data_IF_045164348112
#
_entry.id   IF_045164348112
#
_cell.length_a   1.000
_cell.length_b   1.000
_cell.length_c   1.000
_cell.angle_alpha   90.00
_cell.angle_beta   90.00
_cell.angle_gamma   90.00
#
_symmetry.space_group_name_H-M   'P 1'
#
loop_
_entity.id
_entity.type
_entity.pdbx_description
1 polymer ?
#
# COMPACT_ATOMS: atom_id res chain seq x y z
N UNK A 1 -8.31 -11.25 -10.83
CA UNK A 1 -8.25 -10.81 -9.46
C UNK A 1 -7.17 -11.08 -8.26
N UNK A 2 -6.35 -10.23 -7.92
CA UNK A 2 -5.45 -10.85 -7.05
C UNK A 2 -5.42 -11.57 -5.99
N UNK A 3 -5.24 -12.60 -5.26
CA UNK A 3 -4.87 -13.42 -3.97
C UNK A 3 -4.43 -12.12 -2.76
N UNK A 4 -5.55 -12.67 -1.92
CA UNK A 4 -5.60 -11.47 -0.99
C UNK A 4 -5.29 -12.05 0.33
N UNK A 5 -4.42 -11.79 0.77
CA UNK A 5 -4.55 -12.31 2.69
C UNK A 5 -4.53 -11.27 3.55
N UNK A 6 -5.12 -11.36 4.52
CA UNK A 6 -5.58 -9.88 5.58
C UNK A 6 -4.92 -10.27 7.13
N UNK A 7 -4.24 -9.56 7.89
CA UNK A 7 -3.42 -9.63 9.19
C UNK A 7 -4.33 -8.45 9.81
N UNK A 8 -4.61 -8.67 11.26
CA UNK A 8 -5.09 -7.35 11.86
C UNK A 8 -4.35 -8.08 13.21
N UNK A 9 -3.32 -6.74 13.61
CA UNK A 9 -2.94 -7.27 15.12
C UNK A 9 -3.53 -6.11 16.41
N UNK A 10 -3.58 -6.67 17.46
CA UNK A 10 -3.91 -5.57 18.53
C UNK A 10 -3.81 -4.28 18.34
N UNK A 11 -4.78 -3.73 19.02
CA UNK A 11 -4.15 -2.11 19.08
C UNK A 11 -3.93 -1.49 20.62
N UNK A 12 -2.48 -1.14 20.30
CA UNK A 12 -1.95 -0.82 21.74
C UNK A 12 -3.24 -0.14 23.13
N UNK A 13 -2.70 -0.21 24.46
CA UNK A 13 -3.36 0.17 25.97
C UNK A 13 -2.47 1.45 25.51
N UNK A 14 -3.18 2.97 25.82
CA UNK A 14 -2.16 3.76 26.33
C UNK A 14 -0.93 4.17 27.28
N UNK A 15 -0.49 3.33 28.01
CA UNK A 15 0.89 2.89 29.03
C UNK A 15 2.16 2.72 28.47
N UNK A 16 2.37 3.70 28.23
CA UNK A 16 4.03 4.03 27.75
C UNK A 16 4.46 3.82 29.08
N UNK A 17 5.22 2.96 29.46
CA UNK A 17 6.22 2.44 30.47
C UNK A 17 7.88 1.91 30.07
N UNK A 18 8.71 2.95 30.41
CA UNK A 18 9.79 3.02 30.35
C UNK A 18 10.63 1.52 30.17
N UNK A 19 11.59 0.98 28.75
CA UNK A 19 12.54 0.02 28.66
C UNK A 19 13.47 1.04 28.66
N UNK A 20 14.55 0.62 29.77
CA UNK A 20 16.03 0.93 29.77
C UNK A 20 16.56 0.18 28.81
N UNK A 21 17.51 1.54 28.45
CA UNK A 21 19.13 0.22 27.30
C UNK A 21 19.84 -0.04 28.17
N UNK A 22 20.68 -1.20 28.68
CA UNK A 22 21.78 -1.57 29.39
C UNK A 22 22.81 -1.47 27.88
N UNK A 23 23.49 -0.48 28.61
CA UNK A 23 24.73 0.11 28.31
C UNK A 23 26.46 -1.76 28.17
N UNK A 24 26.91 -1.40 27.16
CA UNK A 24 28.07 -2.56 27.54
C UNK A 24 29.32 -1.84 26.72
N UNK A 25 29.88 -1.72 27.90
CA UNK A 25 31.74 -0.99 27.91
C UNK A 25 32.63 -1.74 26.69
N UNK A 26 33.48 -1.01 26.41
CA UNK A 26 34.51 -1.12 25.02
C UNK A 26 35.59 -2.05 26.23
N UNK A 27 36.34 -2.54 24.98
CA UNK A 27 37.61 -2.84 24.95
C UNK A 27 38.34 -2.88 23.49
N UNK A 28 39.53 -2.24 23.23
CA UNK A 28 40.23 -1.97 22.05
C UNK A 28 41.40 -2.39 21.84
N UNK A 29 41.61 -2.69 20.37
CA UNK A 29 42.51 -3.21 20.01
C UNK A 29 42.38 -3.63 18.48
N UNK A 30 42.72 -2.85 17.22
CA UNK A 30 44.07 -2.51 17.12
C UNK A 30 44.43 -3.59 15.90
N UNK A 31 44.56 -2.57 14.64
CA UNK A 31 45.36 -3.25 13.22
C UNK A 31 44.22 -2.14 12.41
N UNK A 32 45.53 -1.66 11.44
CA UNK A 32 45.28 -0.56 10.22
C UNK A 32 45.05 -1.64 9.07
N UNK A 33 44.08 -1.46 8.36
CA UNK A 33 43.69 -1.97 6.68
C UNK A 33 42.56 -0.71 6.26
N UNK A 34 43.60 0.41 5.18
CA UNK A 34 42.88 1.35 4.78
C UNK A 34 41.67 0.97 3.93
N UNK A 35 40.63 0.63 4.35
CA UNK A 35 38.94 0.48 3.69
C UNK A 35 39.15 1.95 3.26
N UNK A 36 38.88 1.40 1.77
CA UNK A 36 38.71 2.88 1.29
C UNK A 36 37.06 3.33 1.67
N UNK A 37 37.16 4.47 1.99
CA UNK A 37 35.85 5.31 1.97
C UNK A 37 34.70 4.19 1.58
N UNK A 38 34.04 3.45 1.95
CA UNK A 38 32.30 3.43 1.78
C UNK A 38 31.49 4.58 1.45
N UNK A 39 31.29 5.59 0.89
CA UNK A 39 30.18 6.13 0.28
C UNK A 39 29.09 5.55 1.22
N UNK A 40 28.98 6.57 2.29
CA UNK A 40 27.54 6.24 2.95
C UNK A 40 26.40 6.20 1.84
N UNK A 41 25.60 5.72 2.02
CA UNK A 41 24.59 5.24 0.70
C UNK A 41 23.60 6.31 1.10
N UNK A 42 23.57 7.40 0.03
CA UNK A 42 22.52 8.10 0.29
C UNK A 42 20.98 8.03 0.22
N UNK A 43 20.50 8.85 1.33
CA UNK A 43 18.97 8.28 1.34
C UNK A 43 18.09 8.03 0.53
N UNK A 44 16.75 7.02 0.61
CA UNK A 44 16.33 6.76 -0.42
C UNK A 44 15.87 8.02 -1.18
N UNK A 45 15.66 8.60 -2.54
CA UNK A 45 14.97 9.73 -3.14
C UNK A 45 13.55 10.17 -2.70
N UNK A 46 13.22 10.43 -1.90
CA UNK A 46 11.85 10.48 -2.04
C UNK A 46 11.07 11.38 -2.88
N UNK A 47 9.91 11.16 -3.10
CA UNK A 47 9.18 12.04 -4.74
C UNK A 47 7.75 11.99 -4.13
N UNK A 48 7.49 13.47 -3.97
CA UNK A 48 6.03 13.88 -3.66
C UNK A 48 5.41 14.18 -4.80
N UNK A 49 3.59 13.92 -5.17
CA UNK A 49 3.03 14.54 -6.06
C UNK A 49 2.06 15.08 -5.33
N UNK A 50 1.25 16.28 -5.44
CA UNK A 50 0.22 17.15 -4.92
C UNK A 50 -0.70 16.95 -5.78
N UNK A 51 -1.59 16.16 -5.30
CA UNK A 51 -3.23 15.27 -6.46
C UNK A 51 -3.99 16.95 -6.15
N UNK A 52 -3.72 17.81 -5.23
CA UNK A 52 -4.85 18.71 -5.09
C UNK A 52 -5.61 18.19 -3.56
N UNK A 53 -6.21 19.59 -3.28
CA UNK A 53 -7.38 19.51 -2.51
C UNK A 53 -6.57 18.91 -1.10
N UNK A 54 -6.23 18.88 -0.56
CA UNK A 54 -4.55 18.10 0.09
C UNK A 54 -4.91 16.84 0.09
N UNK A 55 -4.87 16.57 -1.30
CA UNK A 55 -4.91 14.76 -1.39
C UNK A 55 -3.08 14.67 -1.93
N UNK A 56 -2.60 13.64 -1.34
CA UNK A 56 -0.65 13.86 -2.04
C UNK A 56 -0.03 12.08 -1.67
N UNK A 57 0.73 11.79 -2.68
CA UNK A 57 1.01 11.08 -2.63
C UNK A 57 2.63 10.76 -2.69
N UNK A 58 3.27 9.92 -2.15
CA UNK A 58 4.66 10.07 -1.50
C UNK A 58 5.01 8.72 -2.35
N UNK A 59 6.27 9.00 -2.83
CA UNK A 59 7.11 7.54 -3.84
C UNK A 59 8.53 7.47 -3.24
N UNK A 60 8.91 6.23 -2.80
CA UNK A 60 10.33 6.19 -2.51
C UNK A 60 10.72 4.77 -3.21
N UNK A 61 11.63 5.09 -4.85
CA UNK A 61 11.23 3.85 -5.58
C UNK A 61 12.17 3.07 -5.04
N UNK A 62 13.54 3.64 -3.79
CA UNK A 62 14.33 2.12 -3.44
C UNK A 62 13.82 2.28 -1.92
N UNK A 63 12.81 2.23 -1.21
CA UNK A 63 12.61 2.17 0.04
C UNK A 63 13.15 1.06 0.80
N UNK A 64 13.47 -0.44 0.07
CA UNK A 64 14.39 -1.77 0.93
C UNK A 64 15.41 -1.56 -0.26
N UNK A 65 16.54 -2.06 0.82
CA UNK A 65 18.14 -2.31 -0.47
C UNK A 65 17.22 -3.22 -1.01
N UNK A 66 18.48 -2.99 -2.17
CA UNK A 66 18.00 -4.56 -3.36
C UNK A 66 18.25 -5.75 -2.69
N UNK A 67 19.42 -6.14 -1.78
CA UNK A 67 19.52 -7.66 -1.47
C UNK A 67 18.46 -8.00 -0.37
N UNK A 68 17.96 -7.14 0.38
CA UNK A 68 16.90 -7.51 1.18
C UNK A 68 15.44 -7.45 0.71
N UNK A 69 15.09 -6.44 -0.31
CA UNK A 69 14.02 -6.55 -1.20
C UNK A 69 13.92 -7.58 -2.00
N UNK A 70 14.95 -8.66 -2.27
CA UNK A 70 14.87 -10.26 -3.08
C UNK A 70 14.66 -10.74 -2.20
N UNK A 71 15.62 -11.04 -0.61
CA UNK A 71 15.41 -12.07 0.20
C UNK A 71 14.02 -11.90 1.01
N UNK A 72 12.95 -10.87 0.95
CA UNK A 72 11.59 -10.56 1.15
C UNK A 72 10.86 -10.99 0.25
N UNK A 73 11.03 -11.25 -0.45
CA UNK A 73 10.32 -10.97 -1.95
C UNK A 73 10.44 -12.96 -1.87
N UNK A 74 11.20 -13.42 -1.60
CA UNK A 74 11.42 -14.97 -1.78
C UNK A 74 10.52 -15.59 -0.84
N UNK A 75 10.85 -15.22 0.50
CA UNK A 75 10.17 -15.29 1.41
C UNK A 75 8.56 -15.49 1.18
N UNK A 76 8.42 -14.11 1.10
CA UNK A 76 6.44 -14.02 0.58
C UNK A 76 6.20 -14.80 0.12
N UNK A 77 7.02 -15.07 -1.34
CA UNK A 77 6.76 -15.80 -2.23
C UNK A 77 6.19 -17.37 -2.12
N UNK A 78 7.43 -17.70 -1.38
CA UNK A 78 7.83 -19.23 -1.29
C UNK A 78 6.63 -19.60 0.48
N UNK A 79 6.60 -18.78 0.92
CA UNK A 79 6.72 -19.13 2.67
C UNK A 79 5.10 -19.12 2.85
N UNK A 80 4.44 -18.24 2.15
CA UNK A 80 3.01 -17.76 2.35
C UNK A 80 1.86 -18.42 1.71
N UNK A 81 1.11 -19.45 2.22
CA UNK A 81 0.08 -20.59 1.29
C UNK A 81 -0.75 -19.13 1.15
N UNK A 82 -0.40 -18.65 -0.61
CA UNK A 82 -1.30 -17.75 -1.52
C UNK A 82 -2.74 -18.47 -1.38
N UNK A 83 -3.35 -19.02 -0.53
CA UNK A 83 -4.78 -19.59 -0.64
C UNK A 83 -4.95 -18.96 0.39
N UNK A 84 -6.66 -18.83 0.15
CA UNK A 84 -7.62 -18.43 0.76
C UNK A 84 -8.14 -19.49 1.85
N UNK A 85 -8.21 -19.67 2.81
CA UNK A 85 -9.09 -21.10 3.59
C UNK A 85 -10.17 -20.23 4.13
N UNK A 86 -11.49 -20.83 3.58
CA UNK A 86 -12.68 -20.67 3.76
C UNK A 86 -12.92 -20.99 5.25
N UNK A 87 -13.36 -20.63 6.02
CA UNK A 87 -13.65 -20.71 7.05
C UNK A 87 -15.57 -20.93 6.91
N UNK A 88 -15.99 -22.33 7.33
CA UNK A 88 -17.81 -22.09 7.34
C UNK A 88 -18.47 -21.78 9.04
N UNK A 89 -18.51 -20.68 9.08
CA UNK A 89 -19.57 -20.15 10.26
C UNK A 89 -20.83 -20.21 10.13
N UNK A 90 -21.89 -21.12 10.86
CA UNK A 90 -23.12 -20.77 10.39
C UNK A 90 -23.72 -21.37 8.76
N UNK A 91 -22.90 -21.92 8.02
CA UNK A 91 -22.74 -22.19 6.80
C UNK A 91 -22.68 -21.43 5.52
N UNK A 92 -22.29 -19.91 6.25
CA UNK A 92 -21.50 -19.50 5.36
C UNK A 92 -19.94 -19.34 5.10
N UNK A 93 -19.47 -18.83 4.29
CA UNK A 93 -17.97 -18.88 3.90
C UNK A 93 -17.45 -17.94 4.16
N UNK A 94 -16.08 -17.56 4.93
CA UNK A 94 -15.62 -16.56 6.10
C UNK A 94 -13.94 -16.34 5.88
N UNK A 95 -13.61 -15.33 5.51
CA UNK A 95 -12.31 -15.39 5.61
C UNK A 95 -11.37 -15.61 6.89
N UNK A 96 -10.04 -16.39 7.36
CA UNK A 96 -9.37 -16.52 8.43
C UNK A 96 -8.53 -15.33 8.11
N UNK A 97 -8.54 -15.07 9.62
CA UNK A 97 -6.97 -13.45 9.70
C UNK A 97 -6.31 -13.91 10.88
N UNK A 98 -4.80 -14.06 10.05
CA UNK A 98 -4.27 -14.33 11.24
C UNK A 98 -3.20 -12.69 11.83
N UNK A 99 -2.84 -13.29 12.85
CA UNK A 99 -1.71 -12.12 13.58
C UNK A 99 -0.76 -11.78 13.17
N UNK A 100 -0.11 -10.78 13.01
CA UNK A 100 1.91 -10.57 13.61
C UNK A 100 2.38 -9.07 13.58
N UNK A 101 3.38 -9.40 14.83
CA UNK A 101 4.53 -8.83 14.81
C UNK A 101 4.20 -7.07 15.55
N UNK A 102 4.69 -7.03 16.49
CA UNK A 102 5.04 -5.69 17.33
C UNK A 102 6.06 -4.19 16.69
N UNK A 103 5.63 -3.26 16.61
CA UNK A 103 6.50 -1.92 16.91
C UNK A 103 6.23 -0.85 15.43
N UNK A 104 5.12 -0.88 15.21
CA UNK A 104 4.67 -0.22 14.16
C UNK A 104 3.50 0.00 14.23
N UNK A 105 2.88 1.53 14.03
CA UNK A 105 1.68 2.41 13.96
C UNK A 105 0.54 2.15 12.75
N UNK A 106 0.52 0.46 12.13
CA UNK A 106 -0.12 0.01 11.50
C UNK A 106 -0.96 -1.28 12.03
N UNK A 107 -1.71 -1.26 12.44
CA UNK A 107 -2.54 -2.80 13.00
C UNK A 107 -3.69 -3.75 12.05
N UNK A 108 -3.60 -3.23 10.90
CA UNK A 108 -4.02 -3.82 9.40
C UNK A 108 -3.07 -4.12 8.26
N UNK A 109 -2.69 -5.32 7.68
CA UNK A 109 -1.82 -5.47 6.81
C UNK A 109 -2.61 -6.39 5.94
N UNK A 110 -2.77 -5.82 4.69
CA UNK A 110 -3.10 -6.61 3.29
C UNK A 110 -2.31 -7.02 2.24
N UNK A 111 -2.20 -8.56 2.07
CA UNK A 111 -1.18 -8.64 0.83
C UNK A 111 -1.85 -9.12 0.04
N UNK A 112 -1.25 -8.50 -1.25
CA UNK A 112 -1.53 -8.88 -3.05
C UNK A 112 -1.05 -9.42 -3.62
N UNK A 113 -1.13 -10.63 -3.72
CA UNK A 113 -0.41 -11.45 -4.76
C UNK A 113 -1.11 -11.54 -6.65
N UNK A 114 -0.34 -10.85 -7.39
CA UNK A 114 -0.35 -10.61 -8.37
C UNK A 114 0.55 -12.33 -9.68
N UNK A 115 0.00 -13.36 -9.88
CA UNK A 115 0.39 -15.08 -10.76
C UNK A 115 1.29 -13.91 -11.98
N UNK A 116 0.49 -12.97 -12.86
CA UNK A 116 1.12 -12.59 -14.11
C UNK A 116 0.46 -11.24 -13.94
N UNK A 117 0.81 -10.49 -15.18
CA UNK A 117 -0.25 -9.69 -15.72
C UNK A 117 -1.70 -9.93 -16.36
N UNK A 118 -2.48 -11.11 -16.35
CA UNK A 118 -3.82 -10.83 -16.11
C UNK A 118 -4.24 -11.18 -14.52
N UNK A 119 -3.69 -10.52 -13.83
CA UNK A 119 -4.14 -10.47 -12.22
C UNK A 119 -4.18 -8.62 -12.38
N UNK A 120 -5.31 -8.12 -11.75
CA UNK A 120 -5.41 -7.23 -11.36
C UNK A 120 -5.92 -7.15 -10.19
N UNK A 121 -6.14 -5.32 -10.26
CA UNK A 121 -7.40 -4.76 -8.89
C UNK A 121 -7.71 -3.35 -9.45
N UNK A 122 -9.34 -3.71 -9.32
CA UNK A 122 -10.36 -2.63 -10.34
C UNK A 122 -10.12 -1.45 -9.39
N UNK A 123 -10.64 -0.51 -10.28
CA UNK A 123 -10.54 0.93 -9.29
C UNK A 123 -11.08 1.18 -8.49
N UNK A 124 -10.86 1.43 -7.07
CA UNK A 124 -11.36 1.26 -5.54
C UNK A 124 -11.01 2.19 -4.83
N UNK A 125 -10.81 2.95 -3.47
CA UNK A 125 -10.43 3.49 -2.89
C UNK A 125 -10.32 2.71 -1.24
N UNK A 126 -9.72 3.23 -0.47
CA UNK A 126 -9.30 2.30 0.98
C UNK A 126 -10.43 3.98 1.53
N UNK A 127 -11.57 3.87 1.42
CA UNK A 127 -12.51 4.85 2.17
C UNK A 127 -13.80 3.99 2.80
N UNK A 128 -13.20 2.50 3.61
CA UNK A 128 -14.04 1.92 4.90
C UNK A 128 -14.44 3.04 6.03
N UNK A 129 -14.90 3.10 6.50
CA UNK A 129 -15.27 4.28 8.09
C UNK A 129 -14.39 3.62 8.88
N UNK A 130 -13.56 2.63 9.09
CA UNK A 130 -12.97 2.18 10.13
C UNK A 130 -11.26 2.45 9.79
N UNK A 131 -10.86 3.06 8.84
CA UNK A 131 -9.67 3.80 9.11
C UNK A 131 -9.74 5.44 9.33
N UNK A 132 -11.12 5.99 9.38
CA UNK A 132 -11.19 7.43 9.55
C UNK A 132 -11.01 8.30 8.20
N UNK A 133 -11.21 9.36 8.10
CA UNK A 133 -11.98 10.44 6.97
C UNK A 133 -10.31 11.12 6.28
N UNK A 134 -8.76 10.58 6.74
CA UNK A 134 -8.04 11.17 5.69
C UNK A 134 -6.76 10.17 5.82
N UNK A 135 -7.54 8.70 5.82
CA UNK A 135 -6.38 7.40 6.20
C UNK A 135 -4.75 7.58 5.49
N UNK A 136 -4.05 7.47 6.22
CA UNK A 136 -2.93 7.34 5.09
C UNK A 136 -2.55 5.82 5.44
N UNK A 137 -1.90 5.43 4.01
CA UNK A 137 -2.10 4.03 3.19
C UNK A 137 -0.74 4.10 3.00
N UNK A 138 0.33 3.19 3.57
CA UNK A 138 1.40 2.42 2.62
C UNK A 138 1.22 1.23 2.01
N UNK A 139 2.08 1.40 1.09
CA UNK A 139 2.25 0.22 0.20
C UNK A 139 3.59 -0.33 -0.32
N UNK A 140 3.58 -1.47 -0.08
CA UNK A 140 5.44 -1.99 -0.12
C UNK A 140 5.31 -3.08 -1.42
N UNK A 141 5.70 -2.42 -2.43
CA UNK A 141 6.06 -3.60 -3.34
C UNK A 141 7.38 -4.55 -3.74
N UNK A 142 7.28 -5.77 -3.47
CA UNK A 142 8.34 -6.51 -4.51
C UNK A 142 7.60 -7.28 -5.83
N UNK A 143 8.85 -8.25 -6.35
CA UNK A 143 8.74 -9.05 -7.46
C UNK A 143 8.84 -7.90 -8.58
N UNK A 144 8.09 -7.83 -10.07
CA UNK A 144 7.84 -7.41 -10.87
C UNK A 144 7.14 -6.18 -10.77
N UNK A 145 7.45 -4.69 -11.76
CA UNK A 145 7.32 -3.83 -11.80
C UNK A 145 5.67 -3.32 -12.29
N UNK A 146 4.78 -2.62 -11.88
CA UNK A 146 3.22 -2.70 -12.25
C UNK A 146 3.09 -0.98 -12.22
N UNK A 147 2.16 -0.63 -12.80
CA UNK A 147 1.65 0.57 -12.96
C UNK A 147 0.28 0.46 -11.93
N UNK A 148 0.87 1.82 -10.81
CA UNK A 148 -0.54 1.94 -10.05
C UNK A 148 -1.02 2.82 -10.80
N UNK A 149 -2.36 3.30 -10.94
CA UNK A 149 -3.31 4.06 -11.75
C UNK A 149 -4.15 5.19 -10.34
N UNK A 150 -4.17 6.41 -11.05
CA UNK A 150 -4.86 7.28 -9.94
C UNK A 150 -5.69 8.13 -10.76
N UNK A 151 -7.11 8.23 -10.52
CA UNK A 151 -7.81 9.27 -11.33
C UNK A 151 -8.23 9.73 -10.14
N UNK A 152 -8.86 10.83 -10.41
CA UNK A 152 -10.33 11.43 -9.38
C UNK A 152 -11.72 10.48 -9.60
N UNK A 153 -12.10 10.62 -8.30
CA UNK A 153 -13.74 10.17 -8.51
C UNK A 153 -14.55 10.69 -9.34
N UNK A 154 -15.87 10.03 -9.23
CA UNK A 154 -16.38 11.02 -10.13
C UNK A 154 -17.03 11.93 -9.66
N UNK A 155 -17.70 13.09 -9.60
CA UNK A 155 -18.08 14.03 -9.49
C UNK A 155 -19.65 14.09 -9.64
N UNK A 156 -20.64 13.47 -8.14
CA UNK A 156 -22.04 13.46 -8.54
C UNK A 156 -22.40 14.96 -9.00
N UNK A 157 -22.62 15.60 -9.64
CA UNK A 157 -23.36 16.79 -10.42
C UNK A 157 -24.51 16.61 -10.01
N UNK A 158 -24.63 17.26 -8.77
CA UNK A 158 -26.53 17.52 -8.48
C UNK A 158 -27.10 18.11 -9.24
N UNK A 159 -27.53 17.63 -10.39
CA UNK A 159 -28.39 18.52 -11.10
C UNK A 159 -29.67 19.53 -10.37
N UNK A 160 -29.07 20.07 -10.10
CA UNK A 160 -30.29 21.45 -9.16
C UNK A 160 -31.66 21.11 -10.36
N UNK A 161 -32.33 20.18 -9.06
CA UNK A 161 -33.86 19.99 -9.58
C UNK A 161 -34.29 21.51 -9.45
N UNK A 162 -34.35 21.93 -10.53
CA UNK A 162 -35.70 22.55 -10.91
C UNK A 162 -37.00 22.03 -11.30
N UNK A 163 -38.09 22.11 -11.07
CA UNK A 163 -39.23 22.04 -11.35
C UNK A 163 -39.24 21.88 -13.05
N UNK A 164 -39.49 20.99 -13.88
CA UNK A 164 -39.86 21.33 -15.39
C UNK A 164 -39.36 20.49 -16.24
N UNK A 165 -40.17 19.42 -16.54
CA UNK A 165 -40.08 18.49 -17.70
C UNK A 165 -39.19 17.93 -18.28
N UNK A 166 -39.89 16.52 -18.36
CA UNK A 166 -39.05 14.90 -18.77
C UNK A 166 -38.10 15.24 -20.18
N UNK A 167 -36.58 15.54 -19.73
CA UNK A 167 -35.82 15.73 -21.05
C UNK A 167 -34.73 14.25 -20.17
N UNK A 168 -34.74 13.09 -20.94
CA UNK A 168 -33.27 11.89 -20.85
C UNK A 168 -32.66 12.93 -20.79
N UNK A 169 -31.55 13.47 -19.31
CA UNK A 169 -30.43 14.26 -19.33
C UNK A 169 -29.38 13.30 -19.21
N UNK A 170 -29.05 12.63 -20.51
CA UNK A 170 -28.11 11.99 -20.43
C UNK A 170 -26.43 12.94 -19.74
N UNK A 171 -25.73 12.02 -18.60
CA UNK A 171 -25.31 13.09 -17.92
C UNK A 171 -23.50 12.93 -18.81
N UNK A 172 -23.42 14.66 -19.34
CA UNK A 172 -22.31 14.23 -20.14
C UNK A 172 -20.86 14.88 -19.19
N UNK A 173 -20.67 13.24 -19.18
CA UNK A 173 -19.24 13.51 -18.59
C UNK A 173 -18.26 14.16 -19.15
N UNK A 174 -17.85 15.41 -18.57
CA UNK A 174 -17.12 16.42 -19.38
C UNK A 174 -16.00 16.01 -18.53
N UNK A 175 -14.89 16.35 -19.10
CA UNK A 175 -13.84 16.29 -18.98
C UNK A 175 -12.72 14.62 -18.62
N UNK A 176 -11.70 14.57 -19.52
CA UNK A 176 -10.56 13.72 -19.36
C UNK A 176 -10.21 14.23 -17.96
N UNK A 177 -10.52 13.71 -16.78
CA UNK A 177 -10.12 14.04 -15.36
C UNK A 177 -8.24 13.39 -15.72
N UNK A 178 -7.17 14.29 -15.64
CA UNK A 178 -5.88 13.72 -15.31
C UNK A 178 -5.96 12.62 -14.36
N UNK A 179 -5.43 11.76 -15.37
CA UNK A 179 -4.61 10.12 -14.31
C UNK A 179 -3.65 10.37 -14.17
N UNK A 180 -3.18 9.86 -13.02
CA UNK A 180 -1.50 10.06 -12.66
C UNK A 180 -1.17 8.34 -12.71
N UNK A 181 0.19 8.29 -13.18
CA UNK A 181 0.69 6.62 -13.35
C UNK A 181 2.09 6.73 -12.40
N UNK A 182 2.24 5.32 -11.09
CA UNK A 182 3.04 5.28 -11.05
C UNK A 182 3.48 3.91 -11.31
N UNK A 183 4.93 3.82 -11.14
CA UNK A 183 5.68 2.68 -12.13
C UNK A 183 6.15 2.05 -10.15
N UNK A 184 5.46 0.83 -10.07
CA UNK A 184 5.85 0.72 -8.49
C UNK A 184 7.00 -0.09 -9.32
N UNK A 185 8.06 0.17 -8.13
CA UNK A 185 9.60 -0.88 -8.35
C UNK A 185 9.39 -1.96 -7.07
N UNK A 186 10.24 -2.93 -7.52
CA UNK A 186 11.22 -3.45 -6.43
C UNK A 186 11.35 -3.31 -5.50
N UNK A 187 11.20 -3.17 -4.07
CA UNK A 187 11.33 -2.37 -3.01
C UNK A 187 11.14 -1.43 -2.74
N UNK A 188 10.29 -0.83 -3.64
CA UNK A 188 9.62 0.51 -3.20
C UNK A 188 8.32 0.52 -2.46
N UNK A 189 8.36 1.78 -2.14
CA UNK A 189 7.47 2.04 -1.48
C UNK A 189 6.37 3.27 -2.06
N UNK A 190 5.06 2.98 -1.90
CA UNK A 190 4.14 4.39 -2.21
C UNK A 190 3.49 4.28 -0.53
N UNK A 191 2.72 6.07 -0.51
CA UNK A 191 2.12 6.84 0.51
C UNK A 191 1.05 7.32 0.11
N UNK A 192 0.11 6.68 0.39
CA UNK A 192 -1.04 7.29 -0.01
C UNK A 192 -1.52 8.72 1.10
N UNK A 193 -1.69 9.39 1.65
CA UNK A 193 -2.26 10.32 2.27
C UNK A 193 -3.26 11.21 2.32
N UNK A 194 -3.97 12.22 3.52
CA UNK A 194 -4.12 13.46 3.08
C UNK A 194 -6.00 12.99 2.99
N UNK A 195 -6.49 13.52 1.71
CA UNK A 195 -7.76 13.27 1.53
C UNK A 195 -7.77 12.32 -0.18
N UNK A 196 -6.72 12.22 -0.12
CA UNK A 196 -6.49 11.04 -1.59
C UNK A 196 -7.64 9.43 -1.35
N UNK A 197 -8.23 9.08 -0.51
CA UNK A 197 -8.75 7.94 -0.50
C UNK A 197 -10.64 8.67 -0.44
N UNK A 198 -10.39 9.42 -0.02
CA UNK A 198 -11.92 10.54 -0.50
C UNK A 198 -12.40 11.28 -1.44
N UNK A 199 -11.02 11.62 -1.94
CA UNK A 199 -11.07 11.83 -3.74
C UNK A 199 -10.92 11.54 -5.01
N UNK A 200 -10.07 10.48 -4.54
CA UNK A 200 -9.16 9.66 -5.88
C UNK A 200 -9.63 8.15 -5.63
N UNK A 201 -9.56 7.33 -6.59
CA UNK A 201 -9.51 5.92 -6.51
C UNK A 201 -7.97 5.60 -7.69
N UNK A 202 -7.77 4.47 -7.25
CA UNK A 202 -6.23 3.65 -7.41
C UNK A 202 -6.83 2.15 -8.46
N UNK A 203 -6.07 1.90 -9.19
CA UNK A 203 -5.94 0.66 -9.67
C UNK A 203 -4.71 0.07 -9.78
N UNK A 204 -4.35 -1.49 -10.30
CA UNK A 204 -3.36 -2.03 -11.04
C UNK A 204 -3.76 -2.55 -11.42
N UNK A 205 -3.88 -1.84 -12.79
CA UNK A 205 -4.53 -3.03 -14.40
C UNK A 205 -3.33 -3.93 -15.27
N UNK A 206 -4.70 -4.97 -15.46
CA UNK A 206 -4.12 -5.83 -16.68
C UNK A 206 -2.87 -5.48 -17.74
N UNK A 207 -2.11 -6.52 -17.80
CA UNK A 207 -0.78 -6.03 -18.83
C UNK A 207 -0.38 -7.07 -19.33
N UNK A 208 -0.59 -7.35 -20.77
CA UNK A 208 -0.19 -8.73 -21.49
C UNK A 208 1.26 -9.38 -21.27
N UNK A 209 2.09 -8.76 -21.30
CA UNK A 209 3.29 -9.43 -21.32
C UNK A 209 4.18 -9.39 -20.14
N UNK A 210 3.54 -9.13 -18.93
CA UNK A 210 3.59 -9.56 -17.43
C UNK A 210 3.41 -10.87 -17.35
N UNK A 211 4.61 -11.90 -16.91
CA UNK A 211 4.54 -13.35 -17.16
C UNK A 211 4.99 -13.32 -15.50
N UNK A 212 6.04 -12.72 -14.87
CA UNK A 212 6.45 -12.67 -13.33
C UNK A 212 5.44 -12.41 -12.35
N UNK A 213 5.53 -12.88 -11.12
CA UNK A 213 4.68 -12.34 -9.65
C UNK A 213 5.46 -11.09 -9.56
N UNK A 214 4.35 -10.48 -9.02
CA UNK A 214 4.20 -8.87 -7.57
C UNK A 214 3.71 -9.14 -6.45
N UNK A 215 4.37 -9.04 -5.77
CA UNK A 215 3.65 -9.32 -3.85
C UNK A 215 3.21 -7.86 -3.98
N UNK A 216 2.23 -7.73 -3.16
CA UNK A 216 1.98 -5.76 -2.76
C UNK A 216 1.76 -6.09 -1.05
N UNK A 217 2.18 -5.27 0.02
CA UNK A 217 2.09 -5.28 1.29
C UNK A 217 1.37 -3.71 1.59
N UNK A 218 0.44 -3.49 1.63
CA UNK A 218 -0.26 -2.31 1.97
C UNK A 218 -0.87 -2.66 3.46
N UNK A 219 -0.30 -1.42 4.37
CA UNK A 219 -0.33 -1.24 5.29
C UNK A 219 -1.34 -0.22 5.95
N UNK A 220 -2.58 -0.06 6.44
CA UNK A 220 -3.73 0.60 7.11
C UNK A 220 -3.68 0.71 8.88
N UNK A 221 -4.04 1.73 9.04
CA UNK A 221 -4.46 1.93 11.14
C UNK A 221 -6.16 1.47 10.39
N UNK A 222 -6.38 0.94 11.42
CA UNK A 222 -7.90 0.67 11.73
C UNK A 222 -8.12 1.41 13.30
N UNK A 223 -9.24 2.39 13.05
CA UNK A 223 -9.54 3.31 14.68
C UNK A 223 -10.32 2.08 15.40
N UNK A 224 -10.41 2.25 16.27
CA UNK A 224 -11.01 1.69 17.90
C UNK A 224 -12.05 2.12 17.95
#
# INVERSE_FOLDING_TARGET
MASRLRLVGPTPSTDADSAQNPGISGKAAGEGERVGEAKTPEPPRREVTDLGGGSEVVYIPRFVAREKAWEWFDYLDKSIPWTRPEIRVFGRSANQVHEALPGSYFNSLLLNRYKTGSDYVSWHADDEPLYGPTPEIASVTFGCERDFLLRKKPTKSKATSGSGEAGRKQLKVTASQKQHSFLLKHGSLLVMRGYTQRDWQHSVPKRAKVSSPRINLTFRHVLS
#
